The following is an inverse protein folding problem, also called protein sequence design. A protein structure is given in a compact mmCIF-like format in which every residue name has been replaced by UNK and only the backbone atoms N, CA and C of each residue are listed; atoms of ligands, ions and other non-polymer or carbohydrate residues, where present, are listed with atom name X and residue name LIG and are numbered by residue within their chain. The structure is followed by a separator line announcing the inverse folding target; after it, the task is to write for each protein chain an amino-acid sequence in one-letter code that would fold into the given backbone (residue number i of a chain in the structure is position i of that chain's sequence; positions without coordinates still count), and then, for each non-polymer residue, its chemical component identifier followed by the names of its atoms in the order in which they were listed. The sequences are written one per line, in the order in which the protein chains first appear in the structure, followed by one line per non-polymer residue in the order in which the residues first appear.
data_IF_653662419379
#
_entry.id   IF_653662419379
#
_cell.length_a   1.000
_cell.length_b   1.000
_cell.length_c   1.000
_cell.angle_alpha   90.00
_cell.angle_beta   90.00
_cell.angle_gamma   90.00
#
_symmetry.space_group_name_H-M   'P 1'
#
loop_
_entity.id
_entity.type
_entity.pdbx_description
1 polymer ?
#
# COMPACT_ATOMS: atom_id res chain seq x y z
N UNK A 1 -27.33 47.14 -39.86
CA UNK A 1 -26.87 46.91 -38.51
C UNK A 1 -26.97 45.53 -37.82
N UNK A 2 -25.89 44.93 -38.53
CA UNK A 2 -26.26 43.51 -37.43
C UNK A 2 -26.24 43.50 -36.36
N UNK A 3 -27.54 43.13 -35.43
CA UNK A 3 -27.25 43.07 -33.89
C UNK A 3 -26.16 42.29 -33.47
N UNK A 4 -25.65 42.39 -32.41
CA UNK A 4 -24.65 41.59 -31.52
C UNK A 4 -25.44 40.67 -31.12
N UNK A 5 -25.94 39.33 -31.05
CA UNK A 5 -26.16 38.63 -30.09
C UNK A 5 -25.21 38.30 -28.88
N UNK A 6 -25.83 38.98 -27.36
CA UNK A 6 -24.84 39.14 -26.39
C UNK A 6 -25.42 37.34 -25.77
N UNK A 7 -25.88 36.83 -26.29
CA UNK A 7 -26.58 35.53 -25.78
C UNK A 7 -25.48 34.59 -26.28
N UNK A 8 -25.52 34.92 -27.32
CA UNK A 8 -24.72 33.34 -28.46
C UNK A 8 -22.97 34.19 -27.75
N UNK A 9 -22.29 35.26 -27.42
CA UNK A 9 -20.96 35.51 -26.97
C UNK A 9 -21.05 35.20 -25.56
N UNK A 10 -22.08 34.63 -24.85
CA UNK A 10 -22.29 33.95 -23.29
C UNK A 10 -21.94 32.72 -23.43
N UNK A 11 -22.52 32.41 -24.32
CA UNK A 11 -22.72 31.25 -24.64
C UNK A 11 -21.15 30.51 -24.94
N UNK A 12 -20.89 31.23 -25.81
CA UNK A 12 -19.56 30.57 -26.58
C UNK A 12 -18.10 31.17 -25.60
N UNK A 13 -18.20 31.80 -24.60
CA UNK A 13 -17.46 32.10 -23.27
C UNK A 13 -17.64 31.09 -22.69
N UNK A 14 -18.54 30.46 -21.94
CA UNK A 14 -19.24 29.69 -21.44
C UNK A 14 -18.78 28.52 -22.01
N UNK A 15 -19.07 28.08 -22.87
CA UNK A 15 -18.08 26.77 -23.73
C UNK A 15 -16.81 26.36 -23.20
N UNK A 16 -16.35 27.53 -24.14
CA UNK A 16 -15.09 28.06 -23.98
C UNK A 16 -14.11 27.75 -22.10
N UNK A 17 -15.01 27.95 -21.38
CA UNK A 17 -14.72 27.49 -19.93
C UNK A 17 -14.73 26.35 -19.10
N UNK A 18 -16.40 25.90 -19.79
CA UNK A 18 -16.34 24.19 -19.38
C UNK A 18 -15.72 23.29 -20.14
N UNK A 19 -15.29 23.69 -21.29
CA UNK A 19 -14.61 22.76 -22.47
C UNK A 19 -13.01 22.74 -21.56
N UNK A 20 -12.95 23.87 -20.97
CA UNK A 20 -11.74 24.08 -20.80
C UNK A 20 -11.78 22.90 -19.46
N UNK A 21 -12.23 23.24 -18.68
CA UNK A 21 -12.03 22.50 -17.33
C UNK A 21 -12.13 20.80 -17.42
N UNK A 22 -13.14 20.21 -18.57
CA UNK A 22 -13.27 19.39 -18.90
C UNK A 22 -11.46 18.94 -19.80
N UNK A 23 -11.27 19.18 -20.30
CA UNK A 23 -9.68 19.02 -21.28
C UNK A 23 -8.82 18.99 -20.36
N UNK A 24 -8.86 20.06 -19.44
CA UNK A 24 -7.96 19.96 -18.41
C UNK A 24 -7.77 18.55 -17.50
N UNK A 25 -8.91 18.23 -16.84
CA UNK A 25 -9.10 16.69 -16.15
C UNK A 25 -8.64 15.54 -16.93
N UNK A 26 -9.25 15.89 -18.86
CA UNK A 26 -9.01 14.66 -19.17
C UNK A 26 -7.49 14.95 -19.45
N UNK A 27 -6.36 15.95 -19.66
CA UNK A 27 -5.26 15.94 -20.19
C UNK A 27 -4.59 15.55 -18.71
N UNK A 28 -4.76 16.10 -17.70
CA UNK A 28 -4.46 15.13 -16.31
C UNK A 28 -4.21 13.90 -16.38
N UNK A 29 -5.20 13.54 -16.11
CA UNK A 29 -5.72 12.20 -16.37
C UNK A 29 -4.73 11.35 -16.97
N UNK A 30 -4.67 11.74 -18.36
CA UNK A 30 -3.78 11.19 -19.40
C UNK A 30 -2.38 11.27 -19.52
N UNK A 31 -2.27 12.20 -18.78
CA UNK A 31 -0.64 12.10 -18.37
C UNK A 31 -0.35 11.60 -17.70
N UNK A 32 -0.77 11.56 -15.97
CA UNK A 32 -0.46 10.61 -14.95
C UNK A 32 -0.63 9.49 -15.83
N UNK A 33 -1.99 9.05 -16.46
CA UNK A 33 -1.69 7.17 -16.53
C UNK A 33 -0.65 7.24 -17.81
N UNK A 34 -0.26 8.00 -18.40
CA UNK A 34 0.85 7.70 -19.64
C UNK A 34 1.34 8.44 -19.66
N UNK A 35 2.86 8.91 -18.99
CA UNK A 35 3.41 9.74 -18.56
C UNK A 35 4.64 9.86 -19.76
N UNK A 36 4.64 9.20 -20.86
CA UNK A 36 5.34 8.78 -22.16
C UNK A 36 5.15 10.06 -22.86
N UNK A 37 3.26 10.31 -22.59
CA UNK A 37 3.07 11.34 -23.57
C UNK A 37 3.40 12.56 -22.76
N UNK A 38 3.75 13.74 -23.73
CA UNK A 38 3.67 15.33 -23.09
C UNK A 38 2.79 15.77 -22.81
N UNK A 39 2.75 16.71 -21.52
CA UNK A 39 1.68 17.42 -21.04
C UNK A 39 0.59 17.86 -21.95
N UNK A 40 1.61 18.44 -23.25
CA UNK A 40 1.23 19.17 -24.69
C UNK A 40 0.07 18.33 -25.27
N UNK A 41 0.61 16.78 -25.66
CA UNK A 41 0.28 15.67 -26.28
C UNK A 41 -1.14 15.37 -25.63
N UNK A 42 -0.99 15.23 -24.27
CA UNK A 42 -2.48 15.02 -23.39
C UNK A 42 -3.46 16.27 -23.56
N UNK A 43 -3.43 17.36 -23.84
CA UNK A 43 -3.72 18.68 -24.33
C UNK A 43 -4.46 18.36 -25.32
N UNK A 44 -3.78 18.22 -26.21
CA UNK A 44 -4.31 18.31 -27.51
C UNK A 44 -5.04 17.01 -28.46
N UNK A 45 -4.80 15.74 -27.70
CA UNK A 45 -5.94 14.77 -27.59
C UNK A 45 -7.05 14.82 -26.62
N UNK A 46 -7.17 15.64 -25.39
CA UNK A 46 -7.98 16.36 -24.92
C UNK A 46 -9.12 16.99 -25.38
N UNK A 47 -8.44 18.16 -26.21
CA UNK A 47 -9.96 19.10 -26.74
C UNK A 47 -9.92 18.22 -28.36
N UNK A 48 -9.33 17.95 -29.14
CA UNK A 48 -9.71 16.95 -30.08
C UNK A 48 -11.19 16.30 -29.65
N UNK A 49 -11.27 15.26 -28.74
CA UNK A 49 -12.12 14.08 -28.08
C UNK A 49 -13.59 15.01 -27.82
N UNK A 50 -13.28 16.06 -26.56
CA UNK A 50 -14.09 16.73 -26.47
C UNK A 50 -15.29 18.09 -27.57
N UNK A 51 -13.87 18.48 -28.37
CA UNK A 51 -14.73 19.13 -29.64
C UNK A 51 -15.96 17.58 -30.80
N UNK A 52 -15.28 16.54 -30.67
CA UNK A 52 -15.84 15.48 -31.16
C UNK A 52 -16.75 14.97 -30.61
N UNK A 53 -17.08 15.17 -29.61
CA UNK A 53 -18.12 14.70 -28.56
C UNK A 53 -18.92 15.84 -28.70
N UNK A 54 -18.47 17.28 -28.59
CA UNK A 54 -19.44 18.21 -29.22
C UNK A 54 -20.51 18.16 -30.13
N UNK A 55 -19.35 18.07 -31.13
CA UNK A 55 -19.98 17.97 -32.57
C UNK A 55 -21.08 16.76 -32.58
N UNK A 56 -20.84 15.29 -32.50
CA UNK A 56 -21.72 14.78 -32.09
C UNK A 56 -22.67 14.75 -31.14
N UNK A 57 -22.75 15.35 -29.77
CA UNK A 57 -23.80 15.95 -29.67
C UNK A 57 -24.91 16.81 -30.41
N UNK A 58 -24.36 17.96 -30.78
CA UNK A 58 -25.02 18.56 -31.82
C UNK A 58 -25.80 17.87 -32.77
N UNK A 59 -25.48 17.26 -33.41
CA UNK A 59 -25.69 16.25 -34.47
C UNK A 59 -26.91 15.08 -33.61
N UNK A 60 -27.06 14.44 -32.31
CA UNK A 60 -27.86 13.76 -32.19
C UNK A 60 -28.60 14.72 -31.40
N UNK A 61 -29.12 15.94 -31.17
CA UNK A 61 -29.46 16.49 -31.09
C UNK A 61 -30.68 17.03 -32.66
N UNK A 62 -29.99 17.07 -33.70
CA UNK A 62 -30.87 17.48 -34.45
C UNK A 62 -31.33 16.24 -35.42
N UNK A 63 -30.57 15.20 -35.13
CA UNK A 63 -31.60 13.70 -35.37
C UNK A 63 -32.44 13.39 -34.84
N UNK A 64 -32.74 13.98 -33.36
CA UNK A 64 -33.85 13.91 -32.42
C UNK A 64 -35.25 15.14 -32.79
N UNK A 65 -34.87 15.76 -33.29
CA UNK A 65 -35.75 16.95 -34.05
C UNK A 65 -36.21 16.40 -35.46
N UNK A 66 -38.07 16.51 -34.97
CA UNK A 66 -38.48 15.74 -36.10
C UNK A 66 -38.37 17.20 -37.02
N UNK A 67 -38.26 18.26 -37.23
CA UNK A 67 -38.58 19.19 -37.68
C UNK A 67 -36.92 19.49 -38.71
N UNK A 68 -36.09 18.76 -38.44
CA UNK A 68 -34.77 19.09 -39.27
C UNK A 68 -34.59 18.28 -40.27
N UNK A 69 -34.00 18.45 -41.65
CA UNK A 69 -34.28 17.66 -43.00
C UNK A 69 -33.32 17.48 -43.29
N UNK A 70 -33.24 15.83 -43.53
CA UNK A 70 -31.81 14.71 -43.73
C UNK A 70 -31.88 14.41 -45.08
N UNK A 71 -32.76 15.16 -45.87
CA UNK A 71 -33.06 15.10 -47.63
C UNK A 71 -31.79 14.86 -48.11
N UNK A 72 -31.16 14.29 -49.04
CA UNK A 72 -29.64 14.71 -49.73
C UNK A 72 -28.59 14.37 -48.83
N UNK A 73 -27.95 14.07 -47.18
CA UNK A 73 -27.34 13.52 -46.82
C UNK A 73 -26.82 12.15 -46.66
N UNK A 74 -25.55 12.38 -46.60
CA UNK A 74 -24.79 10.76 -46.58
C UNK A 74 -25.37 9.90 -45.43
N UNK A 75 -25.82 9.09 -45.41
CA UNK A 75 -26.46 8.52 -44.34
C UNK A 75 -27.40 8.41 -43.92
N UNK A 76 -28.36 9.48 -44.16
CA UNK A 76 -29.80 10.07 -44.17
C UNK A 76 -29.48 10.63 -42.10
N UNK A 77 -30.86 10.20 -41.63
CA UNK A 77 -31.37 10.37 -40.32
C UNK A 77 -30.66 9.30 -39.22
N UNK A 78 -31.18 8.24 -39.89
CA UNK A 78 -30.64 6.93 -39.20
C UNK A 78 -29.54 7.11 -38.85
N UNK A 79 -28.14 7.00 -40.15
CA UNK A 79 -26.32 6.60 -40.26
C UNK A 79 -26.36 8.31 -38.81
N UNK A 80 -27.25 9.66 -39.26
CA UNK A 80 -26.18 10.10 -38.67
C UNK A 80 -26.51 10.54 -37.05
N UNK A 81 -27.86 9.24 -36.66
CA UNK A 81 -27.97 9.28 -35.13
C UNK A 81 -27.46 8.31 -35.05
N UNK A 82 -26.94 7.05 -35.65
CA UNK A 82 -25.66 6.25 -35.10
C UNK A 82 -24.54 6.95 -35.19
N UNK A 83 -23.88 7.40 -35.85
CA UNK A 83 -22.67 8.13 -35.78
C UNK A 83 -22.67 9.23 -34.78
N UNK A 84 -23.73 9.73 -34.70
CA UNK A 84 -23.82 10.61 -33.24
C UNK A 84 -23.63 9.92 -32.05
N UNK A 85 -23.95 8.40 -31.60
CA UNK A 85 -24.44 7.96 -30.71
C UNK A 85 -23.25 7.16 -30.41
N UNK A 86 -22.70 6.59 -31.21
CA UNK A 86 -21.47 5.58 -31.17
C UNK A 86 -20.52 6.45 -30.67
N UNK A 87 -20.53 7.83 -31.23
CA UNK A 87 -19.61 9.10 -30.90
C UNK A 87 -19.52 9.59 -29.74
N UNK A 88 -20.56 9.82 -29.35
CA UNK A 88 -20.24 10.02 -27.41
C UNK A 88 -20.26 9.07 -27.02
N UNK A 89 -20.82 7.69 -27.10
CA UNK A 89 -20.22 6.73 -26.20
C UNK A 89 -18.42 6.64 -26.45
N UNK A 90 -17.65 6.66 -27.31
CA UNK A 90 -16.49 6.39 -27.71
C UNK A 90 -15.91 7.30 -26.74
N UNK A 91 -16.36 8.75 -27.37
CA UNK A 91 -15.11 9.59 -26.75
C UNK A 91 -15.93 10.63 -25.55
N UNK A 92 -16.96 10.47 -25.24
CA UNK A 92 -17.18 11.24 -24.11
C UNK A 92 -17.53 9.82 -22.96
N UNK A 93 -18.77 9.01 -22.94
CA UNK A 93 -18.72 8.04 -21.93
C UNK A 93 -17.23 7.23 -21.94
N UNK A 94 -16.77 6.82 -22.43
CA UNK A 94 -15.42 5.68 -22.57
C UNK A 94 -14.36 6.54 -22.15
N UNK A 95 -14.35 7.73 -22.66
CA UNK A 95 -12.72 8.49 -22.36
C UNK A 95 -12.62 9.50 -21.50
N UNK A 96 -13.93 10.29 -22.59
CA UNK A 96 -13.79 11.43 -21.42
C UNK A 96 -14.44 11.85 -20.13
N UNK A 97 -15.53 11.42 -19.75
CA UNK A 97 -16.09 11.33 -18.33
C UNK A 97 -15.15 10.13 -17.33
N UNK A 98 -14.83 9.45 -18.10
CA UNK A 98 -13.91 8.30 -16.84
C UNK A 98 -12.35 8.79 -16.86
N UNK A 99 -11.75 9.81 -17.75
CA UNK A 99 -10.63 10.65 -17.30
C UNK A 99 -11.15 11.59 -16.69
N UNK A 100 -12.08 12.37 -16.67
CA UNK A 100 -12.71 13.70 -15.85
C UNK A 100 -12.81 13.61 -14.41
N UNK A 101 -13.51 11.98 -14.24
CA UNK A 101 -13.67 11.50 -12.90
C UNK A 101 -12.59 11.51 -11.95
N UNK A 102 -11.68 10.05 -12.60
CA UNK A 102 -10.26 9.75 -12.32
C UNK A 102 -9.50 11.00 -11.81
N UNK A 103 -9.30 12.36 -12.51
CA UNK A 103 -8.67 13.19 -12.26
C UNK A 103 -9.21 13.60 -10.95
N UNK A 104 -10.84 14.05 -11.21
CA UNK A 104 -11.57 14.29 -9.70
C UNK A 104 -11.12 13.76 -8.25
N UNK A 105 -11.28 12.27 -8.52
CA UNK A 105 -11.26 11.42 -7.73
C UNK A 105 -9.56 11.42 -7.18
N UNK A 106 -8.63 11.25 -7.88
CA UNK A 106 -7.23 11.72 -7.82
C UNK A 106 -6.56 12.52 -7.06
N UNK A 107 -7.56 13.84 -7.49
CA UNK A 107 -6.82 14.95 -6.51
C UNK A 107 -7.31 15.08 -5.14
N UNK A 108 -8.63 14.23 -5.04
CA UNK A 108 -9.34 14.66 -3.72
C UNK A 108 -8.57 13.62 -2.98
N UNK A 109 -7.95 12.49 -3.14
CA UNK A 109 -7.81 11.29 -2.40
C UNK A 109 -6.43 10.71 -2.54
N UNK A 110 -5.51 11.28 -3.47
CA UNK A 110 -3.76 10.73 -3.61
C UNK A 110 -3.46 11.09 -2.45
N UNK A 111 -3.20 12.22 -1.98
CA UNK A 111 -2.76 13.16 -0.34
C UNK A 111 -3.01 11.68 0.67
N UNK A 112 -3.83 11.57 0.85
CA UNK A 112 -4.45 10.37 1.98
C UNK A 112 -3.76 8.93 2.14
N UNK A 113 -3.99 8.49 0.77
CA UNK A 113 -3.48 7.27 0.36
C UNK A 113 -2.41 7.35 0.34
N UNK A 114 -1.52 8.53 -0.38
CA UNK A 114 0.41 7.54 -0.25
C UNK A 114 0.83 8.17 0.85
N UNK A 115 -0.04 9.20 1.82
CA UNK A 115 0.38 9.45 3.45
C UNK A 115 0.45 8.33 4.12
N UNK A 116 -1.01 7.98 4.01
CA UNK A 116 -1.43 6.20 4.38
C UNK A 116 -0.09 5.22 4.80
N UNK A 117 0.07 4.68 3.04
CA UNK A 117 0.72 3.97 2.95
C UNK A 117 2.42 4.02 3.23
N UNK A 118 2.68 5.29 2.88
CA UNK A 118 3.98 5.63 3.64
C UNK A 118 4.41 5.34 5.04
N UNK A 119 3.14 5.97 5.43
CA UNK A 119 3.42 5.82 6.96
C UNK A 119 3.72 4.20 7.74
N UNK A 120 2.48 3.18 6.69
CA UNK A 120 2.79 1.96 7.11
C UNK A 120 4.20 1.30 7.01
N UNK A 121 4.29 1.62 5.27
CA UNK A 121 5.96 1.23 4.85
C UNK A 121 6.92 1.82 5.70
N UNK A 122 6.91 3.36 6.73
CA UNK A 122 7.66 3.69 7.37
C UNK A 122 8.27 2.62 8.82
N UNK A 123 6.81 2.69 9.25
CA UNK A 123 6.59 1.16 10.26
C UNK A 123 7.13 -0.04 10.04
N UNK A 124 6.90 -0.53 8.94
CA UNK A 124 7.31 -1.78 8.83
C UNK A 124 9.20 -1.40 8.96
N UNK A 125 10.01 -0.65 7.84
CA UNK A 125 10.92 -0.72 8.02
C UNK A 125 11.77 -0.28 9.06
N UNK A 126 11.02 0.45 9.98
CA UNK A 126 11.46 0.36 11.34
C UNK A 126 11.71 -0.88 12.18
N UNK A 127 10.15 -1.25 12.01
CA UNK A 127 10.54 -2.44 12.93
C UNK A 127 11.18 -4.00 12.56
N UNK A 128 12.02 -3.59 10.99
CA UNK A 128 13.11 -4.66 10.45
C UNK A 128 14.44 -4.26 11.26
N UNK A 129 14.35 -3.11 12.04
CA UNK A 129 15.47 -2.19 12.75
C UNK A 129 15.58 -2.40 14.14
N UNK A 130 14.31 -1.95 14.21
CA UNK A 130 14.23 -2.04 16.36
C UNK A 130 13.68 -3.16 16.83
N UNK A 131 12.53 -3.74 15.92
CA UNK A 131 11.35 -4.76 16.78
C UNK A 131 11.53 -5.78 15.96
N UNK A 132 12.82 -6.57 15.66
CA UNK A 132 12.92 -8.08 14.58
C UNK A 132 12.17 -8.71 15.80
N UNK A 133 11.39 -9.61 14.44
CA UNK A 133 10.93 -10.55 15.24
C UNK A 133 11.50 -11.81 15.21
N UNK A 134 12.37 -12.26 14.22
CA UNK A 134 13.59 -13.26 14.55
C UNK A 134 14.55 -13.08 15.95
N UNK A 135 14.56 -12.00 16.17
CA UNK A 135 15.98 -11.67 17.27
C UNK A 135 14.85 -11.64 18.83
N UNK A 136 13.71 -11.41 18.59
CA UNK A 136 12.54 -11.95 19.87
C UNK A 136 12.29 -13.38 19.56
N UNK A 137 12.06 -14.09 19.09
CA UNK A 137 12.27 -15.96 18.83
C UNK A 137 13.12 -16.09 20.01
N UNK A 138 15.18 -15.49 19.32
CA UNK A 138 15.90 -15.86 19.91
C UNK A 138 16.04 -15.80 21.08
N UNK A 139 15.60 -14.53 21.90
CA UNK A 139 15.47 -14.34 22.96
C UNK A 139 14.94 -14.98 23.94
N UNK A 140 13.67 -15.18 23.58
CA UNK A 140 12.40 -15.84 23.70
C UNK A 140 12.65 -17.63 24.24
N UNK A 141 13.58 -18.27 23.22
CA UNK A 141 14.21 -19.46 23.47
C UNK A 141 14.78 -19.61 24.51
N UNK A 142 15.83 -18.43 24.73
CA UNK A 142 16.75 -18.27 25.68
C UNK A 142 16.45 -17.92 27.12
N UNK A 143 15.81 -17.13 26.86
CA UNK A 143 14.59 -17.29 28.42
C UNK A 143 13.68 -18.38 28.95
N UNK A 144 12.75 -19.19 27.72
CA UNK A 144 12.52 -20.34 28.01
C UNK A 144 13.75 -21.83 28.70
N UNK A 145 14.97 -21.60 28.38
CA UNK A 145 15.68 -22.60 28.49
C UNK A 145 16.56 -21.84 29.76
N UNK A 146 16.48 -20.82 29.91
CA UNK A 146 17.16 -19.83 31.48
C UNK A 146 16.15 -20.23 32.34
N UNK A 147 14.78 -20.42 32.23
CA UNK A 147 13.88 -20.75 33.64
C UNK A 147 13.87 -22.21 33.58
N UNK A 148 13.66 -22.94 32.78
CA UNK A 148 13.13 -24.22 32.66
C UNK A 148 14.82 -25.03 33.42
N UNK A 149 16.08 -24.36 32.86
CA UNK A 149 17.30 -24.87 33.88
C UNK A 149 17.08 -24.35 35.62
N UNK A 150 16.52 -22.92 35.78
CA UNK A 150 16.32 -22.82 37.45
C UNK A 150 15.44 -23.46 37.82
N UNK A 151 14.19 -23.84 37.60
CA UNK A 151 13.31 -24.70 37.83
C UNK A 151 13.35 -26.44 38.00
N UNK A 152 14.33 -26.93 37.13
CA UNK A 152 15.69 -28.10 37.30
C UNK A 152 15.62 -27.84 39.11
N UNK A 153 17.01 -26.74 38.88
CA UNK A 153 18.27 -26.69 39.90
C UNK A 153 16.72 -26.49 41.40
N UNK A 154 16.10 -25.73 41.38
CA UNK A 154 15.15 -25.78 42.64
C UNK A 154 14.60 -27.01 42.96
N UNK A 155 13.88 -27.87 41.94
CA UNK A 155 14.16 -29.35 42.46
C UNK A 155 14.91 -30.15 42.88
N UNK A 156 16.48 -29.49 42.39
CA UNK A 156 17.70 -30.16 43.23
C UNK A 156 17.28 -30.38 44.26
N UNK A 157 17.44 -28.85 44.92
CA UNK A 157 17.24 -28.48 46.45
C UNK A 157 16.41 -28.80 47.55
N UNK A 158 14.94 -29.30 46.34
CA UNK A 158 14.06 -29.43 47.09
C UNK A 158 14.18 -31.11 47.26
N UNK A 159 15.04 -32.07 46.20
CA UNK A 159 15.07 -33.23 46.43
C UNK A 159 15.91 -33.72 47.41
N UNK A 160 16.89 -33.38 48.00
CA UNK A 160 17.65 -33.05 49.46
C UNK A 160 17.17 -33.32 50.69
N UNK A 161 16.10 -32.15 50.68
CA UNK A 161 15.38 -32.41 52.00
C UNK A 161 14.25 -33.00 51.96
N UNK A 162 13.54 -34.07 51.00
CA UNK A 162 12.58 -34.43 51.08
C UNK A 162 12.72 -35.64 51.62
N UNK A 163 11.38 -35.70 52.99
CA UNK A 163 11.42 -36.26 54.31
C UNK A 163 11.49 -37.86 54.24
N UNK A 164 10.98 -38.34 52.83
CA UNK A 164 10.81 -39.73 52.67
C UNK A 164 12.16 -40.07 52.11
N UNK A 165 12.91 -39.58 51.78
CA UNK A 165 14.47 -40.25 50.93
C UNK A 165 15.65 -38.36 51.24
N UNK A 166 15.79 -38.48 52.40
CA UNK A 166 16.80 -37.38 52.62
C UNK A 166 18.15 -37.44 51.92
N UNK A 167 18.99 -36.53 51.13
CA UNK A 167 20.08 -36.12 50.35
C UNK A 167 20.22 -36.75 48.96
N UNK A 168 21.26 -36.69 48.22
CA UNK A 168 21.45 -37.18 47.17
C UNK A 168 21.17 -38.56 46.93
N UNK A 169 20.25 -39.48 46.11
CA UNK A 169 19.83 -40.15 45.50
C UNK A 169 19.60 -40.88 44.57
N UNK A 170 18.72 -41.87 43.73
CA UNK A 170 18.43 -42.32 42.55
C UNK A 170 17.85 -41.01 41.80
N UNK A 171 16.30 -40.82 42.25
CA UNK A 171 15.48 -39.74 42.03
C UNK A 171 16.64 -38.27 41.77
N UNK A 172 17.71 -37.85 42.70
CA UNK A 172 18.68 -36.27 41.90
C UNK A 172 19.04 -37.11 41.08
N UNK A 173 19.47 -38.12 40.85
CA UNK A 173 20.16 -38.81 39.41
C UNK A 173 19.00 -38.16 38.27
N UNK A 174 17.78 -38.88 38.84
CA UNK A 174 16.97 -38.69 37.17
C UNK A 174 16.67 -36.58 37.13
N UNK A 175 16.86 -36.36 37.81
CA UNK A 175 16.80 -34.36 37.68
C UNK A 175 17.64 -34.30 37.46
N UNK A 176 18.65 -34.40 37.57
CA UNK A 176 20.39 -34.22 36.64
C UNK A 176 20.23 -35.02 35.31
N UNK A 177 19.53 -35.93 34.72
CA UNK A 177 19.72 -36.76 33.36
C UNK A 177 18.49 -35.04 32.58
N UNK A 178 17.49 -34.63 33.60
CA UNK A 178 16.81 -34.19 32.96
C UNK A 178 17.32 -32.73 32.88
N UNK A 179 18.42 -32.51 33.68
CA UNK A 179 18.81 -30.99 33.45
C UNK A 179 20.17 -31.40 32.68
N UNK A 180 20.76 -32.60 31.95
CA UNK A 180 21.58 -32.72 30.82
C UNK A 180 20.82 -32.47 29.69
N UNK A 181 19.68 -32.64 29.46
CA UNK A 181 18.20 -33.04 28.37
C UNK A 181 18.58 -31.71 28.26
N UNK A 182 18.10 -30.52 29.16
CA UNK A 182 17.33 -29.41 28.79
C UNK A 182 19.04 -28.30 28.33
N UNK A 183 20.20 -28.38 28.98
CA UNK A 183 21.44 -27.89 28.40
C UNK A 183 21.42 -28.61 27.08
N UNK A 184 21.90 -29.91 26.74
CA UNK A 184 21.70 -30.24 25.56
C UNK A 184 21.58 -29.15 24.43
N UNK A 185 22.50 -28.84 23.45
CA UNK A 185 22.15 -28.31 22.35
C UNK A 185 22.42 -29.21 20.89
N UNK A 186 22.48 -30.60 21.17
CA UNK A 186 22.61 -31.40 20.23
C UNK A 186 21.67 -32.48 20.87
N UNK A 187 20.27 -33.18 19.88
CA UNK A 187 19.75 -34.29 20.86
C UNK A 187 21.16 -35.83 20.38
N UNK A 188 21.68 -35.54 19.49
CA UNK A 188 22.81 -36.75 19.20
C UNK A 188 23.88 -36.18 20.25
N UNK A 189 24.63 -35.24 20.61
CA UNK A 189 25.77 -34.70 21.65
C UNK A 189 25.29 -34.17 23.29
N UNK A 190 24.64 -34.95 23.95
CA UNK A 190 23.59 -34.17 24.78
C UNK A 190 25.11 -33.69 25.94
N UNK A 191 25.14 -32.34 26.23
CA UNK A 191 25.76 -31.64 27.36
C UNK A 191 25.31 -32.56 28.25
N UNK A 192 26.67 -33.31 28.94
CA UNK A 192 26.38 -34.05 30.17
C UNK A 192 27.51 -33.05 31.16
N UNK A 193 26.66 -32.76 32.38
CA UNK A 193 27.56 -32.06 33.46
C UNK A 193 27.75 -33.50 34.36
N UNK A 194 29.56 -32.70 34.40
CA UNK A 194 30.29 -33.45 35.39
C UNK A 194 29.48 -34.15 36.68
N UNK A 195 29.75 -35.65 36.79
CA UNK A 195 28.67 -35.89 38.26
C UNK A 195 29.96 -36.32 39.17
N UNK A 196 29.71 -35.63 40.42
CA UNK A 196 30.75 -35.67 41.61
C UNK A 196 30.62 -37.29 42.08
N UNK A 197 31.88 -37.76 42.92
CA UNK A 197 31.89 -38.77 42.66
C UNK A 197 31.96 -39.21 43.85
N UNK A 198 32.16 -38.43 44.82
CA UNK A 198 31.65 -38.66 46.14
C UNK A 198 30.70 -37.15 46.63
N UNK A 199 29.76 -37.35 47.30
CA UNK A 199 28.52 -36.50 47.52
C UNK A 199 28.28 -36.43 49.10
N UNK A 200 29.20 -36.86 50.25
CA UNK A 200 28.85 -37.01 51.09
C UNK A 200 28.16 -37.28 51.88
N UNK A 201 27.71 -37.22 53.07
CA UNK A 201 26.80 -37.23 53.69
C UNK A 201 25.75 -36.60 55.02
N UNK A 202 26.73 -35.36 54.65
CA UNK A 202 25.81 -34.00 55.14
C UNK A 202 25.06 -32.78 54.00
N UNK A 203 24.08 -32.63 55.08
CA UNK A 203 23.17 -31.47 54.05
C UNK A 203 24.28 -30.23 53.61
N UNK A 204 25.61 -29.82 54.26
CA UNK A 204 26.05 -28.98 53.68
C UNK A 204 27.12 -29.25 52.74
N UNK A 205 27.28 -30.36 52.96
CA UNK A 205 27.65 -31.32 51.35
C UNK A 205 27.36 -31.24 50.20
N UNK A 206 25.87 -31.59 50.37
CA UNK A 206 24.71 -31.68 49.67
C UNK A 206 24.72 -30.60 48.47
N UNK A 207 24.30 -29.43 49.33
CA UNK A 207 24.42 -28.16 49.11
C UNK A 207 25.84 -27.94 48.32
N UNK A 208 26.72 -27.90 48.83
CA UNK A 208 28.08 -28.14 47.88
C UNK A 208 28.22 -28.35 46.20
N UNK A 209 27.33 -29.67 46.53
CA UNK A 209 27.26 -30.81 45.13
C UNK A 209 26.29 -30.01 44.20
N UNK A 210 25.21 -29.31 44.86
CA UNK A 210 24.33 -28.80 43.75
C UNK A 210 24.58 -27.28 43.58
N UNK A 211 25.36 -27.04 44.47
CA UNK A 211 26.59 -25.18 43.60
C UNK A 211 27.29 -25.70 42.60
N UNK A 212 27.99 -27.16 42.52
CA UNK A 212 28.93 -27.49 42.02
C UNK A 212 27.95 -27.59 40.06
N UNK A 213 26.82 -28.37 40.51
CA UNK A 213 26.13 -28.42 39.26
C UNK A 213 25.61 -27.35 38.72
N UNK A 214 24.88 -26.42 39.83
CA UNK A 214 24.52 -25.38 39.18
C UNK A 214 25.44 -24.36 38.11
N UNK A 215 26.59 -24.48 38.66
CA UNK A 215 28.04 -23.83 38.04
C UNK A 215 27.99 -24.27 36.63
N UNK A 216 28.25 -25.21 36.50
CA UNK A 216 28.40 -26.38 35.34
C UNK A 216 26.92 -25.99 34.21
N UNK A 217 25.64 -25.62 34.62
CA UNK A 217 24.57 -25.57 34.46
C UNK A 217 24.53 -23.96 33.64
N UNK A 218 25.22 -23.02 34.77
CA UNK A 218 25.25 -21.44 34.08
C UNK A 218 26.31 -21.52 33.18
N UNK A 219 27.47 -22.22 33.09
CA UNK A 219 28.47 -22.20 32.45
C UNK A 219 27.73 -22.32 30.68
N UNK A 220 27.30 -23.67 30.94
CA UNK A 220 26.88 -24.20 29.70
C UNK A 220 25.46 -22.86 29.10
N UNK A 221 25.20 -22.87 29.91
CA UNK A 221 24.05 -21.57 29.67
C UNK A 221 24.71 -20.32 28.78
N UNK A 222 25.67 -19.55 29.45
CA UNK A 222 26.48 -18.74 29.23
C UNK A 222 27.40 -19.22 27.86
N UNK A 223 27.59 -19.91 27.16
CA UNK A 223 28.28 -20.71 26.24
C UNK A 223 26.78 -20.39 25.28
N UNK A 224 25.45 -20.88 25.29
CA UNK A 224 24.49 -21.21 24.78
C UNK A 224 24.16 -19.55 24.29
N UNK A 225 23.71 -18.43 25.36
CA UNK A 225 23.79 -16.99 25.38
C UNK A 225 24.41 -16.61 24.18
N UNK A 226 25.86 -16.67 24.13
CA UNK A 226 26.79 -16.14 23.21
C UNK A 226 26.82 -16.76 22.21
N UNK A 227 26.18 -18.15 21.63
CA UNK A 227 25.44 -18.83 20.58
C UNK A 227 24.30 -17.72 20.14
N UNK A 228 23.55 -17.22 20.63
CA UNK A 228 21.99 -16.69 20.57
C UNK A 228 22.96 -15.19 20.28
N UNK A 229 23.63 -14.53 20.72
CA UNK A 229 23.86 -13.56 20.81
C UNK A 229 25.01 -13.52 19.29
N UNK A 230 25.32 -14.29 19.25
CA UNK A 230 26.02 -14.47 17.69
C UNK A 230 25.27 -14.05 16.22
N UNK A 231 24.03 -15.20 16.75
CA UNK A 231 22.80 -15.21 15.69
C UNK A 231 22.23 -13.92 15.52
N UNK A 232 21.94 -12.61 16.75
CA UNK A 232 21.69 -11.46 17.14
C UNK A 232 22.00 -10.76 16.17
N UNK A 233 23.21 -10.66 16.08
CA UNK A 233 24.23 -10.05 15.60
C UNK A 233 24.48 -9.93 14.16
N UNK A 234 24.14 -11.07 13.59
CA UNK A 234 24.62 -11.51 12.55
C UNK A 234 22.93 -10.90 11.34
N UNK A 235 21.58 -10.78 12.54
CA UNK A 235 20.51 -10.23 12.09
C UNK A 235 20.57 -8.75 12.10
N UNK A 236 21.29 -8.30 13.01
CA UNK A 236 21.71 -7.07 13.23
C UNK A 236 22.36 -6.43 12.47
N UNK A 237 23.20 -7.18 12.16
CA UNK A 237 24.51 -6.31 11.03
C UNK A 237 23.41 -6.20 9.31
N UNK A 238 22.55 -7.19 8.99
CA UNK A 238 21.85 -7.44 7.78
C UNK A 238 20.47 -6.08 7.96
N UNK A 239 19.84 -6.36 9.00
CA UNK A 239 19.12 -4.69 9.02
C UNK A 239 19.73 -3.12 9.65
N UNK A 240 21.03 -3.32 9.96
CA UNK A 240 21.47 -2.19 10.21
C UNK A 240 22.61 -1.67 9.05
N UNK A 241 22.12 -2.25 7.63
CA UNK A 241 22.23 -1.92 5.87
C UNK A 241 22.25 -0.81 6.37
N UNK A 242 23.50 -0.15 5.50
CA UNK A 242 22.64 1.29 4.38
C UNK A 242 21.96 1.53 3.83
N UNK A 243 20.96 0.30 2.85
CA UNK A 243 20.36 0.41 2.31
C UNK A 243 19.06 0.21 3.35
N UNK A 244 19.07 -0.19 4.57
CA UNK A 244 17.76 0.18 4.91
C UNK A 244 17.52 1.62 5.64
N UNK A 245 19.18 2.08 6.00
CA UNK A 245 18.86 3.35 6.84
C UNK A 245 18.62 4.03 5.47
N UNK A 246 18.91 4.13 4.39
CA UNK A 246 17.93 4.79 3.57
C UNK A 246 16.84 4.76 2.89
N UNK A 247 16.08 3.75 2.94
CA UNK A 247 14.70 3.54 2.62
C UNK A 247 13.93 3.98 3.91
N UNK A 248 14.48 4.39 4.75
CA UNK A 248 13.98 4.65 6.22
C UNK A 248 13.81 5.98 5.76
N UNK A 249 15.41 6.84 5.69
CA UNK A 249 15.42 8.59 5.39
C UNK A 249 14.60 8.90 4.34
N UNK A 250 14.79 7.81 3.13
CA UNK A 250 13.88 8.58 1.82
C UNK A 250 12.16 8.55 1.88
N UNK A 251 11.57 7.36 2.75
CA UNK A 251 10.52 7.71 2.99
C UNK A 251 9.84 8.68 4.04
N UNK A 252 10.95 9.24 5.24
CA UNK A 252 10.43 10.23 6.08
C UNK A 252 10.90 11.38 5.16
N UNK A 253 11.75 11.79 4.02
CA UNK A 253 11.30 12.78 3.14
C UNK A 253 10.63 12.88 2.52
N UNK A 254 10.28 11.96 1.70
CA UNK A 254 8.58 11.25 0.77
C UNK A 254 7.11 12.33 2.16
N UNK A 255 7.60 11.92 3.29
CA UNK A 255 6.22 11.84 3.65
C UNK A 255 5.86 13.55 4.26
N UNK A 256 7.31 14.15 4.14
CA UNK A 256 7.43 15.22 4.50
C UNK A 256 7.51 15.96 3.21
N UNK A 257 7.33 16.10 2.34
CA UNK A 257 7.26 16.28 0.55
C UNK A 257 5.69 16.63 0.64
N UNK A 258 5.34 15.33 1.04
CA UNK A 258 3.60 15.16 1.04
C UNK A 258 3.17 15.94 1.75
N UNK A 259 3.33 15.93 2.93
CA UNK A 259 2.85 16.57 3.89
C UNK A 259 2.92 18.18 3.94
N UNK A 260 3.87 19.02 3.36
CA UNK A 260 4.41 19.62 2.74
C UNK A 260 4.10 20.22 1.55
N UNK A 261 2.81 19.65 0.64
CA UNK A 261 2.13 19.89 -0.35
C UNK A 261 0.93 21.02 -0.20
N UNK A 262 0.67 21.95 -0.78
CA UNK A 262 -0.81 22.97 -1.02
C UNK A 262 -1.43 21.99 -1.82
N UNK A 263 -1.29 21.28 -2.34
CA UNK A 263 -2.35 21.00 -3.71
C UNK A 263 -1.26 19.90 -4.41
N UNK A 264 -2.02 19.02 -5.73
CA UNK A 264 -1.66 17.98 -6.35
C UNK A 264 -0.57 18.22 -6.70
N UNK A 265 0.92 17.62 -6.53
CA UNK A 265 1.90 17.38 -7.28
C UNK A 265 2.58 16.29 -7.60
N UNK A 266 2.38 16.02 -9.27
CA UNK A 266 2.43 15.00 -9.55
C UNK A 266 4.04 14.08 -9.25
N UNK A 267 4.90 15.53 -9.59
CA UNK A 267 6.60 15.08 -9.51
C UNK A 267 6.71 14.73 -8.19
N UNK A 268 6.25 14.91 -7.23
CA UNK A 268 6.70 14.47 -5.48
C UNK A 268 5.70 12.80 -5.54
N UNK A 269 4.27 13.30 -6.09
CA UNK A 269 3.90 11.69 -5.84
C UNK A 269 4.77 10.49 -6.87
N UNK A 270 5.13 10.66 -7.61
CA UNK A 270 6.09 9.79 -8.65
C UNK A 270 7.30 9.47 -8.15
N UNK A 271 7.97 10.57 -7.48
CA UNK A 271 9.02 10.20 -6.56
C UNK A 271 8.68 9.42 -5.14
N UNK A 272 7.60 9.76 -4.50
CA UNK A 272 7.36 8.99 -3.65
C UNK A 272 6.65 7.43 -3.35
N UNK A 273 5.70 7.45 -5.15
CA UNK A 273 5.78 6.44 -5.32
C UNK A 273 6.97 5.36 -5.39
N UNK A 274 7.92 5.92 -6.34
CA UNK A 274 9.42 5.33 -6.25
C UNK A 274 9.77 5.00 -4.90
N UNK A 275 10.05 5.93 -3.94
CA UNK A 275 10.57 5.23 -2.28
C UNK A 275 9.51 4.13 -2.20
N UNK A 276 8.23 3.73 -2.47
CA UNK A 276 7.54 2.69 -1.95
C UNK A 276 7.29 1.78 -2.70
N UNK A 277 7.94 1.70 -3.60
CA UNK A 277 8.55 0.77 -4.91
C UNK A 277 9.43 0.06 -4.17
N UNK A 278 10.49 0.37 -3.74
CA UNK A 278 12.07 -0.26 -3.23
C UNK A 278 11.39 -0.51 -2.30
N UNK A 279 10.93 0.38 -1.32
CA UNK A 279 10.35 -0.26 0.28
C UNK A 279 9.73 -1.21 0.18
N UNK A 280 8.94 -1.70 -0.56
CA UNK A 280 7.62 -2.91 -0.86
C UNK A 280 8.88 -4.11 -1.48
N UNK A 281 9.61 -3.68 -2.00
CA UNK A 281 11.18 -5.04 -2.77
C UNK A 281 11.52 -5.17 -1.42
N UNK A 282 11.98 -4.43 -0.54
CA UNK A 282 12.89 -4.54 0.49
C UNK A 282 12.21 -5.56 1.44
N UNK A 283 11.01 -5.12 2.12
CA UNK A 283 9.98 -5.54 2.72
C UNK A 283 9.43 -7.08 2.88
N UNK A 284 9.02 -7.08 1.10
CA UNK A 284 9.09 -8.12 0.81
C UNK A 284 10.57 -9.63 0.70
N UNK A 285 11.36 -8.74 0.51
CA UNK A 285 12.97 -9.91 0.75
C UNK A 285 13.54 -10.37 2.02
N UNK A 286 12.64 -9.59 3.22
CA UNK A 286 13.01 -9.77 4.65
C UNK A 286 11.79 -10.02 5.18
N UNK A 287 10.53 -10.32 4.86
CA UNK A 287 9.25 -11.02 4.97
C UNK A 287 9.20 -11.48 6.36
N UNK A 288 10.53 -12.46 6.49
CA UNK A 288 10.43 -13.26 7.38
C UNK A 288 10.63 -12.66 8.73
N UNK A 289 10.98 -11.67 8.96
CA UNK A 289 11.65 -10.84 10.05
C UNK A 289 10.72 -9.74 10.79
N UNK A 290 9.68 -10.13 9.59
CA UNK A 290 8.66 -9.22 9.76
C UNK A 290 7.19 -9.43 10.88
N UNK A 291 6.42 -8.88 11.71
CA UNK A 291 5.22 -9.08 12.24
C UNK A 291 4.16 -8.30 11.48
N UNK A 292 3.31 -8.96 10.11
CA UNK A 292 2.80 -7.98 9.30
C UNK A 292 1.03 -8.23 10.20
N UNK A 293 0.58 -6.88 10.42
CA UNK A 293 -0.55 -6.59 10.66
C UNK A 293 -1.65 -6.89 9.63
N UNK A 294 -2.98 -7.44 9.85
CA UNK A 294 -4.20 -7.41 9.16
C UNK A 294 -4.07 -7.49 7.65
N UNK A 295 -4.08 -8.42 7.29
CA UNK A 295 -3.98 -8.41 6.00
C UNK A 295 -2.86 -7.84 4.89
N UNK A 296 -2.12 -6.94 5.61
CA UNK A 296 -0.83 -6.36 5.27
C UNK A 296 0.49 -7.10 4.63
N UNK A 297 0.13 -8.57 4.96
CA UNK A 297 1.42 -9.86 3.92
C UNK A 297 0.85 -10.09 2.87
N UNK A 298 -0.15 -10.05 2.25
CA UNK A 298 -0.80 -10.62 1.48
C UNK A 298 -0.48 -8.88 0.29
N UNK A 299 -0.51 -7.35 0.95
CA UNK A 299 0.11 -6.55 -0.29
C UNK A 299 1.28 -6.24 -0.19
N UNK A 300 2.15 -6.89 0.87
CA UNK A 300 3.47 -6.48 0.69
C UNK A 300 4.07 -7.69 -0.49
N UNK A 301 3.57 -8.96 0.02
CA UNK A 301 4.67 -9.95 -0.60
C UNK A 301 3.66 -10.68 -1.75
N UNK A 302 2.62 -10.46 -2.18
CA UNK A 302 2.10 -11.01 -3.75
C UNK A 302 2.93 -10.46 -5.05
N UNK A 303 2.91 -11.16 -5.91
CA UNK A 303 3.55 -11.26 -7.03
C UNK A 303 3.20 -9.99 -7.39
N UNK A 304 3.98 -9.34 -8.29
CA UNK A 304 3.56 -7.66 -8.95
C UNK A 304 2.83 -6.50 -7.57
N UNK A 305 3.35 -7.26 -6.68
CA UNK A 305 3.00 -5.93 -5.58
C UNK A 305 3.03 -4.33 -6.42
N UNK A 306 2.23 -3.90 -5.80
CA UNK A 306 2.03 -2.17 -6.12
C UNK A 306 1.68 -1.49 -4.83
N UNK A 307 2.09 -0.16 -4.96
CA UNK A 307 2.05 1.08 -3.85
C UNK A 307 0.32 1.09 -3.84
N UNK A 308 -0.54 1.48 -3.17
CA UNK A 308 -2.14 2.14 -3.13
C UNK A 308 -2.12 3.42 -4.31
N UNK A 309 -0.87 4.12 -3.82
CA UNK A 309 -0.57 5.09 -4.61
C UNK A 309 -0.37 4.85 -6.06
N UNK A 310 -0.05 3.91 -6.70
CA UNK A 310 0.35 3.55 -7.85
C UNK A 310 -1.01 2.84 -8.71
N UNK A 311 -2.27 2.14 -8.17
CA UNK A 311 -3.26 1.77 -8.92
C UNK A 311 -4.18 2.86 -9.07
N UNK A 312 -4.07 4.04 -7.95
CA UNK A 312 -4.77 5.43 -8.59
C UNK A 312 -4.13 6.25 -9.42
N UNK A 313 -2.51 5.73 -10.27
CA UNK A 313 -2.47 6.45 -11.63
C UNK A 313 -3.70 5.70 -12.46
N UNK A 314 -4.01 4.91 -12.57
CA UNK A 314 -3.97 4.13 -13.56
C UNK A 314 -5.79 4.08 -14.13
N UNK A 315 -6.39 4.93 -15.15
CA UNK A 315 -7.87 5.07 -15.11
C UNK A 315 -8.98 3.37 -15.27
N UNK A 316 -8.59 2.67 -15.89
CA UNK A 316 -8.64 1.30 -16.26
C UNK A 316 -9.00 1.20 -14.69
N UNK A 317 -8.07 0.97 -13.80
CA UNK A 317 -7.45 0.59 -12.72
C UNK A 317 -8.53 0.95 -11.39
N UNK A 318 -8.48 1.63 -11.38
CA UNK A 318 -9.78 3.14 -10.57
C UNK A 318 -11.34 2.66 -11.00
N UNK A 319 -11.74 2.38 -12.35
CA UNK A 319 -13.02 2.11 -12.69
C UNK A 319 -13.23 0.65 -12.93
N UNK A 320 -12.41 -0.01 -12.82
CA UNK A 320 -12.19 -1.85 -12.61
C UNK A 320 -12.80 -1.97 -10.70
N UNK A 321 -11.55 -1.01 -9.97
CA UNK A 321 -11.76 -1.34 -8.84
C UNK A 321 -12.86 -0.74 -8.14
N UNK A 322 -13.92 0.35 -8.97
CA UNK A 322 -14.84 0.49 -8.67
C UNK A 322 -16.09 0.03 -8.85
N UNK A 323 -16.13 -0.89 -9.68
CA UNK A 323 -17.18 -1.53 -10.36
C UNK A 323 -17.55 -3.10 -9.72
N UNK A 324 -15.95 -3.21 -9.51
CA UNK A 324 -15.62 -4.60 -8.56
C UNK A 324 -15.41 -5.07 -7.11
N UNK A 325 -15.08 -3.43 -6.69
CA UNK A 325 -14.62 -3.67 -5.47
C UNK A 325 -15.47 -2.94 -3.94
N UNK A 326 -15.48 -2.84 -3.04
CA UNK A 326 -15.84 -1.93 -1.99
C UNK A 326 -14.77 -0.59 -1.92
N UNK A 327 -13.27 -0.94 -2.34
CA UNK A 327 -12.20 0.31 -2.13
C UNK A 327 -12.92 1.32 -2.08
N UNK A 328 -13.54 2.02 -3.12
CA UNK A 328 -14.06 3.61 -3.29
C UNK A 328 -15.11 3.79 -2.01
N UNK A 329 -15.49 2.60 -1.18
CA UNK A 329 -17.18 3.37 -0.34
C UNK A 329 -16.61 4.36 0.37
N UNK A 330 -17.40 5.53 0.91
CA UNK A 330 -17.03 6.31 1.39
C UNK A 330 -15.85 7.43 1.01
N UNK A 331 -15.61 7.46 -0.20
CA UNK A 331 -14.91 8.82 -1.29
C UNK A 331 -15.41 9.10 -2.40
N UNK A 332 -16.80 9.03 -2.16
CA UNK A 332 -17.85 9.97 -2.98
C UNK A 332 -17.41 9.68 -4.62
N UNK A 333 -17.00 8.29 -5.02
CA UNK A 333 -16.62 8.34 -6.03
C UNK A 333 -18.08 8.59 -7.36
N UNK A 334 -18.96 8.18 -6.83
CA UNK A 334 -20.75 8.77 -7.64
C UNK A 334 -20.90 10.48 -7.40
N UNK A 335 -20.34 10.86 -6.91
CA UNK A 335 -20.17 12.29 -6.42
C UNK A 335 -19.52 12.89 -7.43
N UNK A 336 -18.08 12.75 -7.94
CA UNK A 336 -17.28 12.51 -8.99
C UNK A 336 -17.70 12.34 -10.17
N UNK A 337 -18.52 11.33 -10.25
CA UNK A 337 -18.93 11.17 -11.59
C UNK A 337 -19.97 12.00 -12.30
N UNK A 338 -21.00 12.56 -11.42
CA UNK A 338 -22.24 13.54 -11.32
C UNK A 338 -21.05 15.26 -11.68
N UNK A 339 -20.10 15.38 -11.01
CA UNK A 339 -19.53 16.52 -11.18
C UNK A 339 -19.42 16.66 -12.80
N UNK A 340 -18.52 15.58 -13.14
CA UNK A 340 -17.96 15.38 -14.50
C UNK A 340 -18.79 15.36 -15.86
N UNK A 341 -19.92 14.63 -15.06
CA UNK A 341 -21.23 14.56 -15.61
C UNK A 341 -21.86 16.21 -16.44
N UNK A 342 -22.28 16.93 -15.01
CA UNK A 342 -22.67 18.23 -15.11
C UNK A 342 -21.94 19.19 -16.30
N UNK A 343 -20.44 18.84 -15.73
CA UNK A 343 -19.74 20.02 -16.51
C UNK A 343 -19.33 19.67 -18.13
N UNK A 344 -19.65 18.31 -18.53
CA UNK A 344 -19.33 18.00 -19.92
C UNK A 344 -20.83 18.46 -20.62
N UNK A 345 -21.88 18.43 -19.93
CA UNK A 345 -23.24 18.30 -20.53
C UNK A 345 -23.30 19.73 -20.41
N UNK A 346 -22.99 20.37 -19.84
CA UNK A 346 -23.47 21.47 -20.08
C UNK A 346 -22.42 22.59 -21.16
N UNK A 347 -21.14 22.43 -20.68
CA UNK A 347 -20.21 22.45 -21.93
C UNK A 347 -21.24 22.31 -23.64
N UNK A 348 -21.23 20.78 -23.90
CA UNK A 348 -22.40 20.43 -24.45
C UNK A 348 -23.52 20.79 -25.15
N UNK A 349 -24.17 21.49 -24.53
CA UNK A 349 -25.96 22.36 -24.35
C UNK A 349 -25.11 23.52 -24.62
N UNK A 350 -23.94 24.49 -24.07
CA UNK A 350 -23.39 25.65 -24.61
C UNK A 350 -22.59 26.03 -26.22
N UNK A 351 -21.65 25.05 -26.44
CA UNK A 351 -21.81 24.30 -27.71
C UNK A 351 -22.53 24.37 -28.45
N UNK A 352 -24.23 23.79 -28.41
CA UNK A 352 -24.76 23.79 -29.47
C UNK A 352 -25.72 25.20 -29.72
N UNK A 353 -25.88 26.04 -28.24
CA UNK A 353 -25.86 27.56 -28.05
C UNK A 353 -24.92 27.88 -29.08
N UNK A 354 -23.66 27.97 -29.11
CA UNK A 354 -23.08 28.80 -29.85
C UNK A 354 -22.79 28.71 -31.56
N UNK A 355 -22.83 27.51 -31.38
CA UNK A 355 -22.34 27.29 -33.07
C UNK A 355 -23.67 26.84 -34.15
N UNK A 356 -24.81 26.61 -33.64
CA UNK A 356 -25.73 26.27 -34.20
C UNK A 356 -26.71 26.66 -34.93
N UNK A 357 -26.95 26.73 -35.99
CA UNK A 357 -27.09 28.08 -37.53
C UNK A 357 -28.60 28.05 -37.22
N UNK A 358 -29.64 27.52 -36.80
CA UNK A 358 -30.75 27.64 -36.39
C UNK A 358 -31.45 28.38 -35.26
N UNK A 359 -30.60 28.60 -34.06
CA UNK A 359 -30.89 29.62 -33.58
C UNK A 359 -31.28 31.15 -33.99
N UNK A 360 -30.89 31.66 -34.94
CA UNK A 360 -30.60 32.88 -35.44
C UNK A 360 -32.46 33.61 -35.80
N UNK A 361 -33.46 32.33 -35.79
CA UNK A 361 -34.89 32.30 -36.39
C UNK A 361 -35.94 32.78 -35.46
N UNK A 362 -35.55 31.47 -34.07
CA UNK A 362 -36.64 31.89 -33.52
C UNK A 362 -36.50 32.79 -31.62
N UNK A 363 -36.44 33.64 -32.21
CA UNK A 363 -35.45 34.82 -31.06
C UNK A 363 -35.99 36.32 -31.99
N UNK A 364 -36.72 36.17 -33.09
CA UNK A 364 -36.81 37.21 -33.74
C UNK A 364 -38.07 37.74 -33.78
#
# INVERSE_FOLDING_TARGET
MNKINFFRIFACIAFVALAGFSCFWTAESLFVWQPSITIYGAWFIAIVFFMIASICFGKLLKTLDKNEDFYGKLFGRTGALLLSLVGLVVFWLVVSLPTNTHTLLYRASIKNAITADLNRTQGYLQGLKDNNVEIKKIDQKYKSKNEAVDAIIIRLVAEIDNLSAIGIGPRFETILVELDRILSVDANNPAKIQRVTNVGSSRTQWLATINYYQQQAYDQLKLYRSTCDKEINEIKSTMGSKELDNLIKNNKIALSDIYKMNGVNNDIIQAAIGDLVNSYAYIKANAQYINFKDGDKNRYTREGAMPEAKEMLSVPDVWKDYLTTDKYDGHGFVWWILIALLVDLAGFIFYNISFNSKNNNALS
#
